data_IF_736262333805
#
_entry.id   IF_736262333805
#
_cell.length_a   1.000
_cell.length_b   1.000
_cell.length_c   1.000
_cell.angle_alpha   90.00
_cell.angle_beta   90.00
_cell.angle_gamma   90.00
#
_symmetry.space_group_name_H-M   'P 1'
#
loop_
_entity.id
_entity.type
_entity.pdbx_description
1 polymer ?
#
# COMPACT_ATOMS: atom_id res chain seq x y z
N UNK A 1 -18.41 -27.51 59.30
CA UNK A 1 -18.28 -28.31 57.61
C UNK A 1 -17.94 -27.01 57.56
N UNK A 2 -17.23 -26.62 56.33
CA UNK A 2 -17.15 -25.44 55.41
C UNK A 2 -18.74 -25.21 54.84
N UNK A 3 -19.10 -23.81 54.72
CA UNK A 3 -20.05 -23.69 54.05
C UNK A 3 -19.65 -23.58 52.66
N UNK A 4 -20.40 -24.20 51.57
CA UNK A 4 -20.41 -24.23 50.38
C UNK A 4 -20.91 -22.72 49.37
N UNK A 5 -20.58 -22.52 48.24
CA UNK A 5 -20.85 -21.15 47.53
C UNK A 5 -22.47 -21.46 47.76
N UNK A 6 -23.09 -20.28 48.21
CA UNK A 6 -24.92 -20.10 48.21
C UNK A 6 -25.00 -19.81 46.96
N UNK A 7 -25.88 -20.43 45.89
CA UNK A 7 -25.79 -20.01 44.49
C UNK A 7 -27.19 -19.28 44.40
N UNK A 8 -27.59 -18.73 45.40
CA UNK A 8 -28.61 -17.46 45.70
C UNK A 8 -28.24 -16.11 45.82
N UNK A 9 -26.78 -16.41 46.37
CA UNK A 9 -26.39 -15.11 46.54
C UNK A 9 -24.90 -14.98 45.40
N UNK A 10 -25.23 -13.77 44.46
CA UNK A 10 -24.47 -13.26 43.77
C UNK A 10 -23.41 -12.82 44.22
N UNK A 11 -22.14 -13.44 43.79
CA UNK A 11 -20.72 -12.83 44.09
C UNK A 11 -20.33 -11.51 43.27
N UNK A 12 -19.32 -10.64 43.97
CA UNK A 12 -19.12 -9.30 42.87
C UNK A 12 -19.44 -9.43 41.55
N UNK A 13 -18.38 -10.30 40.80
CA UNK A 13 -18.14 -10.37 39.15
C UNK A 13 -19.76 -10.92 38.53
N UNK A 14 -21.03 -10.87 39.49
CA UNK A 14 -22.12 -11.72 39.00
C UNK A 14 -23.43 -10.29 39.09
N UNK A 15 -24.53 -10.00 37.97
CA UNK A 15 -25.70 -9.91 38.09
C UNK A 15 -25.61 -8.64 37.04
N UNK A 16 -26.47 -8.17 37.00
CA UNK A 16 -27.15 -7.34 35.97
C UNK A 16 -26.19 -6.27 35.26
N UNK A 17 -25.59 -5.83 36.31
CA UNK A 17 -24.51 -4.65 36.66
C UNK A 17 -22.97 -4.69 35.38
N UNK A 18 -22.73 -6.01 35.19
CA UNK A 18 -21.54 -6.58 34.80
C UNK A 18 -21.74 -7.58 33.78
N UNK A 19 -23.07 -7.67 32.95
CA UNK A 19 -23.53 -7.81 31.55
C UNK A 19 -22.98 -7.16 30.66
N UNK A 20 -22.96 -6.15 30.45
CA UNK A 20 -22.12 -4.83 29.59
C UNK A 20 -20.91 -5.40 29.26
N UNK A 21 -20.20 -5.43 30.55
CA UNK A 21 -18.67 -5.71 30.46
C UNK A 21 -18.18 -6.93 30.21
N UNK A 22 -19.20 -7.86 30.93
CA UNK A 22 -19.19 -9.37 30.11
C UNK A 22 -19.18 -9.77 28.68
N UNK A 23 -19.99 -8.92 27.92
CA UNK A 23 -20.91 -8.97 26.72
C UNK A 23 -18.99 -8.55 26.03
N UNK A 24 -18.96 -6.73 26.27
CA UNK A 24 -17.88 -6.64 25.77
C UNK A 24 -16.23 -7.81 25.87
N UNK A 25 -16.03 -8.09 27.16
CA UNK A 25 -14.82 -8.96 27.27
C UNK A 25 -15.40 -10.24 25.93
N UNK A 26 -16.02 -11.01 26.13
CA UNK A 26 -16.86 -12.32 25.48
C UNK A 26 -16.91 -12.03 23.99
N UNK A 27 -17.04 -10.42 23.28
CA UNK A 27 -17.24 -10.04 22.09
C UNK A 27 -16.07 -9.14 21.92
N UNK A 28 -14.75 -9.50 22.81
CA UNK A 28 -13.65 -8.86 22.40
C UNK A 28 -12.82 -9.10 20.95
N UNK A 29 -12.56 -10.12 21.27
CA UNK A 29 -11.83 -10.62 19.56
C UNK A 29 -12.59 -10.52 18.11
N UNK A 30 -14.13 -10.56 18.38
CA UNK A 30 -15.03 -9.87 17.04
C UNK A 30 -14.70 -8.40 16.70
N UNK A 31 -14.28 -7.74 18.26
CA UNK A 31 -14.06 -6.20 17.76
C UNK A 31 -13.11 -5.84 16.99
N UNK A 32 -11.93 -7.04 17.51
CA UNK A 32 -10.38 -6.56 17.05
C UNK A 32 -10.71 -7.29 15.33
N UNK A 33 -11.13 -8.41 15.21
CA UNK A 33 -11.64 -9.39 13.63
C UNK A 33 -12.04 -7.69 12.45
N UNK A 34 -12.89 -6.81 13.25
CA UNK A 34 -13.71 -5.51 12.57
C UNK A 34 -12.60 -5.05 12.66
N UNK A 35 -11.80 -4.49 13.87
CA UNK A 35 -11.07 -3.42 13.23
C UNK A 35 -9.87 -3.84 12.47
N UNK A 36 -9.48 -4.73 12.64
CA UNK A 36 -8.22 -5.07 12.00
C UNK A 36 -8.86 -5.31 10.17
N UNK A 37 -10.20 -6.14 9.79
CA UNK A 37 -10.69 -5.57 8.19
C UNK A 37 -10.93 -4.29 8.18
N UNK A 38 -11.00 -3.19 9.21
CA UNK A 38 -11.39 -1.94 8.69
C UNK A 38 -9.95 -1.31 8.75
N UNK A 39 -8.69 -1.63 9.34
CA UNK A 39 -7.34 -1.00 8.87
C UNK A 39 -6.91 -1.53 7.83
N UNK A 40 -7.31 -2.77 7.34
CA UNK A 40 -6.74 -3.36 6.58
C UNK A 40 -6.97 -2.79 5.29
N UNK A 41 -8.45 -2.33 5.17
CA UNK A 41 -9.08 -1.79 4.22
C UNK A 41 -8.62 -0.40 4.34
N UNK A 42 -8.41 0.34 4.57
CA UNK A 42 -7.82 1.83 5.39
C UNK A 42 -6.21 1.93 4.33
N UNK A 43 -5.93 0.66 5.27
CA UNK A 43 -3.96 0.57 4.33
C UNK A 43 -3.96 0.08 2.77
N UNK A 44 -4.53 -0.41 2.31
CA UNK A 44 -4.84 -1.25 1.29
C UNK A 44 -5.33 0.59 0.00
N UNK A 45 -6.51 0.93 0.45
CA UNK A 45 -6.79 1.78 0.01
C UNK A 45 -5.58 3.13 0.05
N UNK A 46 -5.54 3.41 1.06
CA UNK A 46 -4.04 4.71 1.01
C UNK A 46 -2.93 3.76 1.16
N UNK A 47 -2.26 3.22 0.16
CA UNK A 47 -0.97 2.32 -0.33
C UNK A 47 -0.51 2.99 -1.28
N UNK A 48 -1.23 3.36 -2.41
CA UNK A 48 -0.93 4.02 -3.40
C UNK A 48 -0.56 5.63 -3.20
N UNK A 49 -1.13 6.25 -2.39
CA UNK A 49 -1.06 7.84 -2.13
C UNK A 49 0.23 8.05 -1.17
N UNK A 50 1.00 6.86 -0.81
CA UNK A 50 2.17 7.12 -0.16
C UNK A 50 3.24 6.96 -1.17
N UNK A 51 2.84 6.00 -2.13
CA UNK A 51 3.86 5.61 -3.20
C UNK A 51 4.11 7.04 -4.39
N UNK A 52 3.04 7.38 -4.70
CA UNK A 52 2.82 8.27 -5.54
C UNK A 52 3.12 9.77 -5.12
N UNK A 53 3.37 10.38 -3.94
CA UNK A 53 3.73 11.46 -3.91
C UNK A 53 4.96 11.96 -4.84
N UNK A 54 6.00 11.26 -4.81
CA UNK A 54 7.29 11.65 -6.22
C UNK A 54 6.30 12.09 -7.63
N UNK A 55 4.92 11.69 -7.87
CA UNK A 55 4.87 12.22 -8.99
C UNK A 55 3.56 13.85 -9.07
N UNK A 56 4.12 14.46 -7.28
CA UNK A 56 3.80 15.57 -7.47
C UNK A 56 4.96 16.52 -7.50
N UNK A 57 6.03 16.03 -6.94
CA UNK A 57 7.26 16.66 -7.15
C UNK A 57 7.72 17.92 -8.22
N UNK A 58 8.05 18.68 -8.05
CA UNK A 58 8.28 19.86 -9.10
C UNK A 58 9.19 19.13 -9.92
N UNK A 59 10.21 18.19 -9.59
CA UNK A 59 11.50 17.44 -10.09
C UNK A 59 10.74 16.16 -10.61
N UNK A 60 9.84 15.92 -10.51
CA UNK A 60 9.08 15.08 -11.64
C UNK A 60 8.06 15.42 -12.73
N UNK A 61 7.15 16.55 -12.23
CA UNK A 61 6.86 17.13 -13.05
C UNK A 61 7.28 18.17 -14.85
N UNK A 62 8.87 18.68 -13.89
CA UNK A 62 9.70 18.98 -15.02
C UNK A 62 10.14 17.91 -15.93
N UNK A 63 10.50 16.72 -15.38
CA UNK A 63 10.91 15.79 -16.09
C UNK A 63 10.14 15.32 -17.04
N UNK A 64 8.93 15.10 -16.92
CA UNK A 64 7.94 14.65 -17.47
C UNK A 64 7.18 15.35 -18.92
N UNK A 65 7.35 16.91 -18.71
CA UNK A 65 6.75 18.37 -19.24
C UNK A 65 8.48 17.98 -19.94
N UNK A 66 9.57 17.84 -20.05
CA UNK A 66 10.92 18.17 -20.48
C UNK A 66 10.90 16.90 -21.24
N UNK A 67 10.14 15.71 -21.31
CA UNK A 67 10.47 14.44 -21.85
C UNK A 67 8.96 14.60 -23.13
N UNK A 68 7.70 14.94 -22.64
CA UNK A 68 6.69 15.60 -23.33
C UNK A 68 7.18 16.54 -25.09
N UNK A 69 8.22 17.63 -24.89
CA UNK A 69 8.39 18.52 -25.21
C UNK A 69 9.73 17.95 -25.95
N UNK A 70 10.69 17.23 -26.21
CA UNK A 70 11.71 16.62 -27.14
C UNK A 70 11.37 15.51 -28.39
N UNK A 71 10.06 15.01 -28.16
CA UNK A 71 10.04 13.72 -29.21
C UNK A 71 9.22 14.12 -30.62
N UNK A 72 9.16 15.96 -31.01
CA UNK A 72 8.76 16.33 -32.42
C UNK A 72 10.22 16.53 -32.51
N UNK A 73 11.14 15.70 -32.53
CA UNK A 73 12.42 16.16 -32.76
C UNK A 73 13.12 15.29 -33.37
N UNK A 74 12.79 13.55 -33.39
CA UNK A 74 13.36 13.14 -33.48
C UNK A 74 13.21 12.43 -35.03
N UNK A 75 12.63 12.91 -35.68
CA UNK A 75 12.03 12.54 -37.74
C UNK A 75 13.02 13.16 -38.25
N UNK A 76 14.22 13.43 -37.56
CA UNK A 76 15.59 13.58 -38.41
C UNK A 76 16.47 12.62 -38.20
N UNK A 77 16.11 11.77 -37.31
CA UNK A 77 17.46 10.51 -37.42
C UNK A 77 17.47 10.18 -39.14
N UNK A 78 17.78 11.06 -40.06
CA UNK A 78 18.70 10.66 -41.11
C UNK A 78 20.25 9.96 -40.98
N UNK A 79 20.23 8.65 -40.73
CA UNK A 79 21.54 7.83 -40.62
C UNK A 79 22.50 8.16 -40.93
N UNK A 80 23.36 8.84 -39.43
CA UNK A 80 24.78 9.66 -39.38
C UNK A 80 25.64 8.77 -39.55
N UNK A 81 25.33 7.29 -39.53
CA UNK A 81 26.40 6.07 -39.06
C UNK A 81 26.53 5.48 -40.32
N UNK A 82 25.27 5.60 -41.12
CA UNK A 82 25.05 5.21 -42.39
C UNK A 82 26.44 5.17 -43.63
N UNK A 83 27.45 6.25 -43.10
CA UNK A 83 28.73 6.63 -43.95
C UNK A 83 30.34 6.21 -43.12
N UNK A 84 30.13 5.04 -42.83
CA UNK A 84 31.30 4.32 -42.09
C UNK A 84 32.44 3.98 -43.56
N UNK A 85 33.56 4.79 -44.17
CA UNK A 85 33.88 4.50 -45.57
C UNK A 85 34.87 3.35 -44.80
N UNK A 86 35.02 2.33 -44.19
CA UNK A 86 35.62 1.61 -43.65
C UNK A 86 35.29 0.04 -43.85
N UNK A 87 34.04 -0.23 -44.78
CA UNK A 87 32.97 -1.13 -44.50
C UNK A 87 33.78 -2.06 -46.00
N UNK A 88 34.58 -1.51 -46.68
CA UNK A 88 35.11 -2.45 -47.84
C UNK A 88 36.51 -3.37 -47.73
N UNK A 89 36.55 -4.26 -47.10
CA UNK A 89 37.62 -4.82 -47.56
C UNK A 89 38.30 -5.02 -48.69
N UNK A 90 39.39 -5.16 -48.93
CA UNK A 90 40.27 -5.62 -50.49
C UNK A 90 39.96 -6.82 -50.38
N UNK A 91 39.25 -7.26 -51.52
CA UNK A 91 39.17 -8.32 -52.23
C UNK A 91 40.74 -9.24 -52.27
N UNK A 92 41.18 -10.23 -51.75
CA UNK A 92 42.10 -11.12 -51.46
C UNK A 92 41.95 -11.43 -53.31
N UNK A 93 43.23 -11.44 -54.10
CA UNK A 93 43.87 -12.19 -55.44
C UNK A 93 44.02 -13.47 -55.22
#
# INVERSE_FOLDING_TARGET
MPELPDPETPDFWEGPQWEALGFFVQYMWAFGVVFGLIACGVAVATYNDGATDFRDTPAYKESVQSQEFPEESESSSADVFEGNPTEVAPALE
#
